data_IF_930190740364
#
_entry.id   IF_930190740364
#
_cell.length_a   1.000
_cell.length_b   1.000
_cell.length_c   1.000
_cell.angle_alpha   90.00
_cell.angle_beta   90.00
_cell.angle_gamma   90.00
#
_symmetry.space_group_name_H-M   'P 1'
#
loop_
_entity.id
_entity.type
_entity.pdbx_description
1 polymer ?
#
# COMPACT_ATOMS: atom_id res chain seq x y z
N UNK A 1 7.96 43.13 -10.10
CA UNK A 1 6.84 43.23 -9.55
C UNK A 1 6.06 41.80 -10.43
N UNK A 2 5.67 41.55 -11.06
CA UNK A 2 5.51 40.64 -12.26
C UNK A 2 5.88 39.38 -11.21
N UNK A 3 6.93 38.55 -10.32
CA UNK A 3 6.50 37.25 -9.42
C UNK A 3 5.45 36.95 -8.71
N UNK A 4 4.84 38.16 -8.01
CA UNK A 4 3.93 37.91 -6.82
C UNK A 4 2.85 37.58 -7.68
N UNK A 5 2.76 37.72 -8.34
CA UNK A 5 1.41 37.41 -9.09
C UNK A 5 1.27 36.18 -9.82
N UNK A 6 2.17 35.65 -10.12
CA UNK A 6 2.40 34.37 -10.56
C UNK A 6 2.68 33.18 -9.41
N UNK A 7 3.27 33.84 -8.29
CA UNK A 7 2.91 32.46 -7.32
C UNK A 7 2.10 32.78 -6.41
N UNK A 8 0.87 33.56 -6.60
CA UNK A 8 -0.79 33.65 -5.70
C UNK A 8 -1.37 32.37 -6.15
N UNK A 9 -1.08 32.29 -7.94
CA UNK A 9 -2.31 31.47 -8.80
C UNK A 9 -2.04 30.30 -8.11
N UNK A 10 -0.45 29.86 -8.17
CA UNK A 10 -0.19 28.40 -7.78
C UNK A 10 -0.37 27.97 -6.35
N UNK A 11 -0.19 28.71 -5.44
CA UNK A 11 -0.80 28.35 -3.91
C UNK A 11 -1.97 28.54 -4.25
N UNK A 12 -2.93 28.79 -4.62
CA UNK A 12 -4.42 28.80 -4.88
C UNK A 12 -4.83 27.87 -5.40
N UNK A 13 -4.52 27.27 -6.10
CA UNK A 13 -4.68 26.23 -7.23
C UNK A 13 -4.38 24.91 -6.14
N UNK A 14 -3.38 24.83 -5.64
CA UNK A 14 -2.38 24.21 -4.06
C UNK A 14 -3.61 24.05 -3.16
N UNK A 15 -4.14 24.93 -2.96
CA UNK A 15 -5.20 25.00 -1.76
C UNK A 15 -6.69 24.98 -1.81
N UNK A 16 -7.38 24.96 -3.28
CA UNK A 16 -8.10 24.15 -3.85
C UNK A 16 -8.53 22.38 -4.17
N UNK A 17 -7.13 22.35 -4.59
CA UNK A 17 -7.18 20.65 -4.83
C UNK A 17 -6.69 19.64 -3.74
N UNK A 18 -5.80 20.56 -2.56
CA UNK A 18 -5.77 19.85 -0.73
C UNK A 18 -7.36 20.43 -0.21
N UNK A 19 -8.31 21.23 -0.22
CA UNK A 19 -9.57 21.28 0.54
C UNK A 19 -10.28 20.31 0.26
N UNK A 20 -10.55 19.78 -1.24
CA UNK A 20 -11.36 18.37 -1.62
C UNK A 20 -11.05 17.20 -1.62
N UNK A 21 -9.74 16.97 -1.35
CA UNK A 21 -9.46 15.95 -1.14
C UNK A 21 -8.83 15.62 0.39
N UNK A 22 -9.76 14.67 0.83
CA UNK A 22 -8.86 14.23 2.65
C UNK A 22 -7.56 13.58 2.41
N UNK A 23 -6.57 13.44 3.00
CA UNK A 23 -5.10 13.61 3.22
C UNK A 23 -4.99 11.85 3.19
N UNK A 24 -6.30 11.09 3.12
CA UNK A 24 -6.17 9.79 3.30
C UNK A 24 -6.58 9.41 1.64
N UNK A 25 -6.96 9.79 0.93
CA UNK A 25 -7.69 9.35 -0.34
C UNK A 25 -6.24 10.22 -1.63
N UNK A 26 -5.49 10.96 -1.16
CA UNK A 26 -4.38 11.61 -2.55
C UNK A 26 -3.46 10.26 -2.59
N UNK A 27 -3.09 9.28 -1.82
CA UNK A 27 -2.43 8.37 -1.93
C UNK A 27 -2.81 7.18 -2.75
N UNK A 28 -4.10 7.65 -2.81
CA UNK A 28 -5.17 6.29 -3.45
C UNK A 28 -5.39 6.92 -5.19
N UNK A 29 -5.33 8.30 -5.06
CA UNK A 29 -6.06 8.86 -6.36
C UNK A 29 -4.22 9.31 -7.64
N UNK A 30 -3.19 8.97 -6.42
CA UNK A 30 -1.69 9.25 -6.89
C UNK A 30 -2.07 7.41 -7.77
N UNK A 31 -2.28 6.62 -6.91
CA UNK A 31 -1.88 5.30 -7.22
C UNK A 31 -2.63 4.71 -8.87
N UNK A 32 -3.57 5.09 -8.73
CA UNK A 32 -4.88 5.67 -9.78
C UNK A 32 -4.35 5.92 -11.04
N UNK A 33 -4.04 7.51 -10.65
CA UNK A 33 -3.35 8.65 -11.69
C UNK A 33 -2.22 7.54 -12.15
N UNK A 34 -1.51 7.14 -11.40
CA UNK A 34 -0.04 6.30 -11.95
C UNK A 34 -0.24 5.04 -12.91
N UNK A 35 -1.44 4.19 -12.25
CA UNK A 35 -2.12 3.00 -12.82
C UNK A 35 -2.60 3.59 -14.36
N UNK A 36 -3.30 4.80 -14.72
CA UNK A 36 -4.19 5.07 -15.53
C UNK A 36 -2.78 5.38 -16.72
N UNK A 37 -1.51 6.40 -16.20
CA UNK A 37 -0.35 6.04 -16.92
C UNK A 37 0.27 5.55 -17.23
N UNK A 38 0.56 4.16 -16.67
CA UNK A 38 0.94 2.89 -17.24
C UNK A 38 0.23 2.55 -18.00
N UNK A 39 -1.02 2.42 -18.28
CA UNK A 39 -2.10 1.70 -18.89
C UNK A 39 -2.08 2.72 -20.86
N UNK A 40 -2.04 3.93 -20.44
CA UNK A 40 -1.75 4.72 -21.67
C UNK A 40 -0.42 4.48 -22.61
N UNK A 41 0.71 5.06 -21.61
CA UNK A 41 1.78 4.34 -22.22
C UNK A 41 2.18 2.65 -22.67
N UNK A 42 1.66 1.76 -21.94
CA UNK A 42 1.67 0.48 -22.80
C UNK A 42 0.75 0.42 -24.09
N UNK A 43 0.08 1.02 -23.98
CA UNK A 43 -1.24 1.01 -25.29
C UNK A 43 -0.60 1.28 -26.08
N UNK A 44 -0.22 2.51 -26.54
CA UNK A 44 1.10 3.16 -27.32
C UNK A 44 2.25 2.06 -27.65
N UNK A 45 2.78 1.95 -26.61
CA UNK A 45 4.04 0.95 -26.81
C UNK A 45 3.26 -0.40 -27.56
N UNK A 46 2.37 -1.00 -27.39
CA UNK A 46 2.18 -2.43 -28.44
C UNK A 46 1.36 -1.91 -29.63
N UNK A 47 0.64 -1.03 -29.60
CA UNK A 47 0.39 -0.83 -30.84
C UNK A 47 1.18 -0.23 -32.00
N UNK A 48 2.18 0.82 -31.31
CA UNK A 48 3.57 0.76 -32.62
C UNK A 48 4.53 -0.98 -32.44
N UNK A 49 4.77 -1.18 -31.53
CA UNK A 49 5.64 -2.36 -31.81
C UNK A 49 4.86 -3.84 -32.48
N UNK A 50 3.35 -4.06 -31.77
CA UNK A 50 2.55 -5.25 -32.53
C UNK A 50 1.87 -4.75 -33.51
N UNK A 51 0.97 -3.46 -33.62
CA UNK A 51 0.52 -3.08 -34.78
C UNK A 51 -0.91 -3.29 -34.08
N UNK A 52 -1.46 -3.35 -32.43
CA UNK A 52 -2.72 -4.07 -32.48
C UNK A 52 -3.61 -3.21 -32.26
N UNK A 53 -4.62 -3.15 -32.41
CA UNK A 53 -5.73 -2.30 -32.00
C UNK A 53 -5.64 -2.06 -30.53
N UNK A 54 -6.36 -0.91 -30.05
CA UNK A 54 -6.40 -0.21 -29.27
C UNK A 54 -7.02 -0.81 -28.24
N UNK A 55 -8.55 -1.73 -28.30
CA UNK A 55 -8.58 -2.52 -27.46
C UNK A 55 -8.41 -3.44 -27.35
N UNK A 56 -7.14 -4.54 -28.14
CA UNK A 56 -6.71 -5.69 -27.52
C UNK A 56 -5.13 -5.27 -26.53
N UNK A 57 -4.59 -4.07 -27.18
CA UNK A 57 -3.95 -3.46 -26.25
C UNK A 57 -4.00 -3.40 -24.33
N UNK A 58 -5.57 -2.33 -24.76
CA UNK A 58 -5.57 -2.41 -23.20
C UNK A 58 -6.36 -3.35 -22.53
N UNK A 59 -6.69 -4.26 -23.38
CA UNK A 59 -6.89 -6.24 -22.94
C UNK A 59 -5.68 -6.67 -22.22
N UNK A 60 -5.08 -6.88 -23.20
CA UNK A 60 -3.84 -7.51 -22.90
C UNK A 60 -2.88 -6.77 -21.45
N UNK A 61 -2.90 -5.30 -21.38
CA UNK A 61 -2.06 -4.92 -20.54
C UNK A 61 -2.94 -4.75 -19.10
N UNK A 62 -4.63 -4.45 -18.85
CA UNK A 62 -5.16 -4.93 -17.64
C UNK A 62 -5.19 -6.25 -17.42
N UNK A 63 -4.80 -7.34 -18.00
CA UNK A 63 -4.89 -8.83 -17.78
C UNK A 63 -3.81 -8.67 -17.09
N UNK A 64 -2.42 -8.36 -17.68
CA UNK A 64 -1.20 -8.70 -17.23
C UNK A 64 -0.97 -8.14 -16.10
N UNK A 65 -1.92 -6.63 -15.63
CA UNK A 65 -1.26 -5.91 -14.59
C UNK A 65 -2.01 -6.33 -13.64
N UNK A 66 -3.23 -6.89 -13.92
CA UNK A 66 -4.04 -7.39 -12.48
C UNK A 66 -3.45 -9.66 -12.51
N UNK A 67 -2.27 -9.27 -13.36
CA UNK A 67 -1.60 -10.63 -13.26
C UNK A 67 -2.23 -12.05 -13.69
N UNK A 68 -3.50 -11.76 -13.95
CA UNK A 68 -4.47 -12.74 -14.67
C UNK A 68 -4.41 -13.42 -15.69
N UNK A 69 -3.50 -12.88 -16.79
CA UNK A 69 -2.08 -13.42 -17.60
C UNK A 69 -3.22 -14.37 -19.00
N UNK A 70 -4.07 -14.72 -18.99
CA UNK A 70 -4.86 -15.62 -20.10
C UNK A 70 -4.16 -16.59 -21.26
N UNK A 71 -2.97 -15.58 -21.23
CA UNK A 71 -2.16 -15.92 -22.41
C UNK A 71 -2.72 -16.07 -23.93
N UNK A 72 -4.22 -16.17 -24.57
CA UNK A 72 -4.39 -15.51 -25.70
C UNK A 72 -3.53 -14.82 -26.14
N UNK A 73 -3.42 -13.89 -25.85
CA UNK A 73 -2.79 -12.44 -26.80
C UNK A 73 -1.38 -12.34 -26.15
N UNK A 74 -0.55 -12.52 -26.98
CA UNK A 74 1.09 -12.49 -26.49
C UNK A 74 1.59 -11.73 -27.83
N UNK A 75 2.86 -10.73 -27.37
CA UNK A 75 3.80 -10.49 -28.05
C UNK A 75 4.49 -11.19 -29.07
N UNK A 76 4.20 -11.19 -30.39
CA UNK A 76 5.30 -11.89 -31.23
C UNK A 76 6.63 -10.90 -31.34
N UNK A 77 6.66 -9.68 -31.22
CA UNK A 77 7.96 -9.06 -31.26
C UNK A 77 8.87 -9.28 -30.36
N UNK A 78 10.13 -9.26 -30.14
CA UNK A 78 11.54 -9.15 -29.29
C UNK A 78 11.22 -8.14 -28.51
N UNK A 79 11.30 -6.37 -28.84
CA UNK A 79 10.81 -6.03 -28.19
C UNK A 79 9.84 -5.59 -27.21
N UNK A 80 8.85 -6.24 -28.13
CA UNK A 80 7.19 -6.14 -27.22
C UNK A 80 7.49 -7.16 -25.89
N UNK A 81 8.11 -8.82 -26.12
CA UNK A 81 8.61 -9.05 -24.79
C UNK A 81 9.03 -8.91 -24.09
N UNK A 82 10.65 -8.11 -24.09
CA UNK A 82 11.37 -7.39 -23.46
C UNK A 82 10.12 -5.97 -22.38
N UNK A 83 9.46 -5.12 -23.01
CA UNK A 83 8.50 -4.97 -22.37
C UNK A 83 7.49 -5.47 -21.73
N UNK A 84 7.08 -6.53 -21.97
CA UNK A 84 6.03 -7.11 -21.20
C UNK A 84 6.40 -7.51 -19.85
N UNK A 85 8.44 -8.49 -20.08
CA UNK A 85 8.87 -8.47 -18.82
C UNK A 85 9.03 -6.75 -18.22
N UNK A 86 9.64 -6.08 -18.34
CA UNK A 86 9.52 -4.82 -17.44
C UNK A 86 7.87 -3.99 -17.05
N UNK A 87 7.02 -4.53 -17.69
CA UNK A 87 5.60 -4.41 -17.06
C UNK A 87 5.10 -5.31 -16.05
N UNK A 88 5.87 -6.82 -16.19
CA UNK A 88 4.93 -7.54 -14.62
C UNK A 88 6.10 -6.56 -13.20
N UNK A 89 7.50 -6.31 -14.01
CA UNK A 89 8.02 -5.39 -12.21
C UNK A 89 7.67 -4.32 -11.77
N UNK A 90 6.74 -3.65 -12.61
CA UNK A 90 6.09 -2.24 -12.31
C UNK A 90 4.89 -3.10 -11.73
N UNK A 91 4.08 -3.99 -12.52
CA UNK A 91 2.50 -4.52 -11.73
C UNK A 91 2.55 -5.11 -11.09
N UNK A 92 3.70 -5.95 -10.38
CA UNK A 92 4.13 -6.47 -8.93
C UNK A 92 4.57 -5.17 -8.01
N UNK A 93 5.20 -3.74 -7.91
CA UNK A 93 5.39 -3.51 -7.35
C UNK A 93 4.07 -2.36 -7.29
N UNK A 94 3.67 -2.02 -8.06
CA UNK A 94 2.49 -0.85 -7.68
C UNK A 94 1.50 -1.77 -7.00
N UNK A 95 0.72 -3.28 -7.58
CA UNK A 95 -0.03 -4.06 -6.65
C UNK A 95 0.41 -4.52 -5.26
N UNK A 96 2.04 -4.40 -4.65
CA UNK A 96 2.39 -3.92 -3.52
C UNK A 96 2.03 -2.99 -2.96
N UNK A 97 2.38 -1.47 -3.34
CA UNK A 97 2.14 -0.54 -2.96
C UNK A 97 1.12 -0.58 -2.74
N UNK A 98 -0.30 -0.25 -3.51
CA UNK A 98 -1.82 -0.56 -3.21
C UNK A 98 -1.90 -1.36 -1.94
N UNK A 99 -1.55 -2.40 -1.77
CA UNK A 99 -1.77 -3.33 -0.61
C UNK A 99 -1.10 -2.89 0.50
N UNK A 100 -0.17 -2.16 0.61
CA UNK A 100 0.36 -1.25 1.46
C UNK A 100 -0.25 -0.17 2.51
N UNK A 101 -1.15 0.49 1.55
CA UNK A 101 -1.75 1.61 1.37
C UNK A 101 -3.42 1.24 1.86
N UNK A 102 -3.22 0.14 1.29
CA UNK A 102 -5.08 -0.18 1.80
C UNK A 102 -4.68 -1.32 3.28
N UNK A 103 -3.70 -1.89 3.62
CA UNK A 103 -3.84 -2.18 4.87
C UNK A 103 -4.13 -1.67 6.00
N UNK A 104 -3.91 0.05 6.50
CA UNK A 104 -4.16 0.28 7.65
C UNK A 104 -6.05 0.44 7.37
N UNK A 105 -6.49 0.66 6.53
CA UNK A 105 -8.27 0.49 6.55
C UNK A 105 -8.62 -0.61 6.64
N UNK A 106 -8.33 -2.06 6.28
CA UNK A 106 -8.75 -3.02 6.59
C UNK A 106 -8.09 -3.77 8.23
N UNK A 107 -7.13 -3.43 8.65
CA UNK A 107 -6.37 -4.27 9.43
C UNK A 107 -6.70 -3.39 11.12
N UNK A 108 -6.91 -2.12 10.71
CA UNK A 108 -6.41 -1.56 11.98
C UNK A 108 -8.33 -1.75 12.90
N UNK A 109 -9.23 -1.35 12.23
CA UNK A 109 -10.94 -1.81 12.52
C UNK A 109 -11.23 -3.28 13.37
N UNK A 110 -10.26 -4.11 12.80
CA UNK A 110 -10.98 -5.30 13.19
C UNK A 110 -9.88 -6.00 13.83
N UNK A 111 -8.29 -5.62 14.24
CA UNK A 111 -7.25 -6.00 14.80
C UNK A 111 -7.34 -5.07 16.02
N UNK A 112 -7.52 -3.92 16.57
CA UNK A 112 -7.47 -3.77 17.34
C UNK A 112 -8.78 -4.09 18.62
N UNK A 113 -10.23 -4.41 17.66
CA UNK A 113 -10.91 -4.84 17.95
C UNK A 113 -10.79 -6.29 19.14
N UNK A 114 -10.07 -6.67 18.79
CA UNK A 114 -9.64 -8.41 19.12
C UNK A 114 -8.91 -8.26 20.18
N UNK A 115 -7.28 -7.03 19.70
CA UNK A 115 -6.33 -6.84 20.74
C UNK A 115 -7.01 -6.53 21.89
N UNK A 116 -7.93 -5.52 22.18
CA UNK A 116 -8.69 -4.60 23.37
C UNK A 116 -9.43 -6.19 24.02
N UNK A 117 -10.33 -6.93 23.36
CA UNK A 117 -10.93 -7.74 24.55
C UNK A 117 -10.10 -8.75 24.51
N UNK A 118 -8.82 -9.19 24.40
CA UNK A 118 -7.70 -10.18 24.61
C UNK A 118 -7.23 -9.09 26.30
N UNK A 119 -6.54 -8.11 25.83
CA UNK A 119 -6.00 -7.16 27.03
C UNK A 119 -7.09 -7.10 28.25
N UNK A 120 -8.61 -7.06 27.95
CA UNK A 120 -9.72 -6.95 29.29
C UNK A 120 -9.29 -8.51 29.83
N UNK A 121 -9.09 -9.45 29.15
CA UNK A 121 -9.30 -10.64 29.35
C UNK A 121 -7.64 -10.67 30.41
N UNK A 122 -6.97 -10.53 30.07
CA UNK A 122 -5.59 -11.12 30.24
C UNK A 122 -5.22 -9.86 31.62
N UNK A 123 -6.06 -8.74 31.99
CA UNK A 123 -5.96 -7.60 33.51
C UNK A 123 -4.80 -6.85 33.21
N UNK A 124 -4.27 -6.61 32.13
CA UNK A 124 -3.44 -5.32 32.00
C UNK A 124 -3.62 -4.32 32.29
N UNK A 125 -4.95 -3.70 32.64
CA UNK A 125 -5.52 -2.72 32.77
C UNK A 125 -4.66 -2.13 34.35
N UNK A 126 -4.42 -2.88 35.04
CA UNK A 126 -3.48 -2.94 36.45
C UNK A 126 -2.22 -2.18 36.03
N UNK A 127 -1.73 -2.15 34.72
CA UNK A 127 -0.39 -2.33 34.40
C UNK A 127 -0.33 -0.59 33.91
N UNK A 128 -1.39 -0.78 32.88
CA UNK A 128 -2.02 0.64 31.76
C UNK A 128 -2.09 2.02 32.76
N UNK A 129 -2.49 1.47 33.77
CA UNK A 129 -3.02 3.02 34.99
C UNK A 129 -1.44 2.89 36.03
N UNK A 130 -0.38 2.19 35.91
CA UNK A 130 0.70 3.08 36.50
C UNK A 130 1.80 3.38 35.82
N UNK A 131 1.69 4.62 34.73
CA UNK A 131 2.55 5.08 34.14
C UNK A 131 3.68 5.05 34.76
N UNK A 132 5.20 6.29 34.58
CA UNK A 132 6.74 5.33 34.65
C UNK A 132 7.46 5.53 35.36
N UNK A 133 6.51 4.96 36.94
CA UNK A 133 7.33 4.93 38.39
C UNK A 133 6.93 3.78 39.11
N UNK A 134 7.65 2.61 38.13
CA UNK A 134 7.75 1.20 38.64
C UNK A 134 9.47 1.68 39.53
N UNK A 135 9.02 1.22 40.24
CA UNK A 135 10.74 0.76 40.68
C UNK A 135 11.08 -0.46 40.32
N UNK A 136 12.78 -0.92 39.99
CA UNK A 136 12.69 -1.79 39.29
C UNK A 136 12.23 -3.06 39.81
N UNK A 137 11.85 -3.98 39.54
CA UNK A 137 11.65 -5.60 40.00
C UNK A 137 12.58 -5.97 40.46
N UNK A 138 12.66 -6.06 42.09
CA UNK A 138 13.78 -6.79 42.62
C UNK A 138 13.11 -8.57 42.11
N UNK A 139 13.42 -9.37 41.59
CA UNK A 139 13.34 -10.58 41.52
C UNK A 139 13.22 -11.36 42.61
N UNK A 140 11.87 -12.34 42.93
CA UNK A 140 11.69 -13.09 43.91
C UNK A 140 12.47 -14.10 44.03
N UNK A 141 13.21 -14.81 45.14
CA UNK A 141 14.11 -15.67 45.34
C UNK A 141 13.21 -16.93 44.43
N UNK A 142 13.72 -17.94 43.95
CA UNK A 142 13.13 -19.25 43.59
C UNK A 142 13.33 -19.66 44.98
N UNK A 143 12.21 -20.49 45.67
CA UNK A 143 12.12 -21.59 46.68
C UNK A 143 12.75 -22.65 46.31
N UNK A 144 13.75 -23.25 46.48
CA UNK A 144 14.41 -24.86 45.63
C UNK A 144 13.45 -25.42 46.89
N UNK A 145 12.55 -26.38 46.42
CA UNK A 145 12.47 -27.06 47.71
C UNK A 145 13.02 -28.49 48.13
N UNK A 146 13.30 -28.42 49.31
CA UNK A 146 14.06 -29.47 49.88
C UNK A 146 13.03 -30.87 49.94
N UNK A 147 13.51 -32.09 50.27
CA UNK A 147 13.28 -33.19 49.49
C UNK A 147 12.75 -33.72 51.64
N UNK A 148 11.38 -34.53 51.56
CA UNK A 148 11.44 -34.75 52.82
C UNK A 148 12.10 -36.22 53.38
N UNK A 149 13.02 -35.90 54.71
CA UNK A 149 13.11 -36.48 55.49
C UNK A 149 12.35 -37.71 56.37
N UNK A 150 11.75 -38.80 56.31
CA UNK A 150 11.35 -39.54 57.10
C UNK A 150 11.26 -40.94 56.76
#
# INVERSE_FOLDING_TARGET
MANSIRTNGNNLLQSIVQNIFPPIERHFLYAVAWLLFIVIVSVNVYHNLEGWDWLKSIYFTSATMTTVGYGDVVPQTDLGRIYTIALMWIGVSTGFYVLTTLGPFRVGGIFERSVDRIAAQVGLDIVEKRGPNYPPCETPKTKTKEPPTG
#
